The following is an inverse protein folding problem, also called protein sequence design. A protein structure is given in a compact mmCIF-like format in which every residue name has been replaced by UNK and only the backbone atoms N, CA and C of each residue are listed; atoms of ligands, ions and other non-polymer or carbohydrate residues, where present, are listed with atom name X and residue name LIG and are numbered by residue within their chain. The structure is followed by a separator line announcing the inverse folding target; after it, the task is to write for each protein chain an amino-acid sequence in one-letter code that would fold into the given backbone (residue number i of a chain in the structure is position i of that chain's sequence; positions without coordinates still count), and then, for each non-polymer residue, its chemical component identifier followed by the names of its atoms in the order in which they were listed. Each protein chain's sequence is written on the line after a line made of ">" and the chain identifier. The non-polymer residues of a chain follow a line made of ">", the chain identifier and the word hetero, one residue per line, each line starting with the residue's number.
data_IF_165069746903
#
_entry.id   IF_165069746903
#
_cell.length_a   1.000
_cell.length_b   1.000
_cell.length_c   1.000
_cell.angle_alpha   90.00
_cell.angle_beta   90.00
_cell.angle_gamma   90.00
#
_symmetry.space_group_name_H-M   'P 1'
#
loop_
_entity.id
_entity.type
_entity.pdbx_description
1 polymer ?
#
# COMPACT_ATOMS: atom_id res chain seq x y z
N UNK A 1 7.56 10.32 16.56
CA UNK A 1 6.26 10.33 16.87
C UNK A 1 5.93 9.79 17.90
N UNK A 2 5.10 10.22 18.88
CA UNK A 2 5.19 9.40 19.98
C UNK A 2 3.80 8.24 19.71
N UNK A 3 3.75 7.17 20.38
CA UNK A 3 2.99 5.94 20.21
C UNK A 3 1.34 6.59 20.19
N UNK A 4 0.46 6.37 19.48
CA UNK A 4 -1.04 6.68 18.94
C UNK A 4 -1.31 5.82 20.18
N UNK A 5 -2.61 6.40 20.47
CA UNK A 5 -3.52 5.35 21.53
C UNK A 5 -4.10 4.32 20.88
N UNK A 6 -4.74 3.66 22.06
CA UNK A 6 -5.29 2.31 21.44
C UNK A 6 -6.01 2.64 20.40
N UNK A 7 -7.15 3.43 20.92
CA UNK A 7 -8.60 3.57 20.50
C UNK A 7 -7.88 4.07 18.44
N UNK A 8 -7.10 5.42 18.41
CA UNK A 8 -6.86 6.29 17.31
C UNK A 8 -6.29 4.64 16.79
N UNK A 9 -5.62 3.47 16.92
CA UNK A 9 -4.84 2.38 16.12
C UNK A 9 -5.72 1.38 15.64
N UNK A 10 -7.07 1.39 16.18
CA UNK A 10 -8.00 0.06 16.03
C UNK A 10 -9.09 1.33 14.46
N UNK A 11 -8.80 2.51 15.05
CA UNK A 11 -10.05 3.03 14.08
C UNK A 11 -9.53 3.52 13.02
N UNK A 12 -7.95 3.68 12.78
CA UNK A 12 -7.01 3.67 11.67
C UNK A 12 -6.82 2.43 10.71
N UNK A 13 -6.60 1.31 11.55
CA UNK A 13 -6.78 -0.19 11.17
C UNK A 13 -8.27 -0.32 10.49
N UNK A 14 -9.19 -0.19 11.11
CA UNK A 14 -10.82 -0.20 10.36
C UNK A 14 -10.88 0.64 9.25
N UNK A 15 -10.21 1.71 9.47
CA UNK A 15 -10.51 2.83 8.14
C UNK A 15 -9.15 2.44 6.98
N UNK A 16 -8.11 1.98 7.32
CA UNK A 16 -7.21 1.01 6.30
C UNK A 16 -8.18 -0.33 5.75
N UNK A 17 -8.68 -1.36 6.42
CA UNK A 17 -9.41 -2.53 6.01
C UNK A 17 -10.23 -2.01 5.31
N UNK A 18 -11.51 -1.26 5.48
CA UNK A 18 -12.59 -0.32 4.58
C UNK A 18 -11.85 -0.02 3.26
N UNK A 19 -10.78 0.84 3.18
CA UNK A 19 -10.39 1.47 2.13
C UNK A 19 -9.60 0.11 1.14
N UNK A 20 -9.17 -0.70 1.53
CA UNK A 20 -8.76 -1.93 1.19
C UNK A 20 -9.64 -2.65 0.54
N UNK A 21 -11.05 -3.25 1.18
CA UNK A 21 -12.19 -3.90 0.81
C UNK A 21 -13.17 -2.46 -0.47
N UNK A 22 -12.63 -1.47 -0.29
CA UNK A 22 -13.68 -0.53 -1.11
C UNK A 22 -12.68 -0.40 -2.49
N UNK A 23 -11.20 -0.21 -2.33
CA UNK A 23 -10.42 -0.08 -3.84
C UNK A 23 -9.53 -1.63 -4.50
N UNK A 24 -9.89 -2.79 -3.41
CA UNK A 24 -9.10 -3.77 -3.98
C UNK A 24 -9.81 -4.44 -5.07
N UNK A 25 -11.74 -4.81 -4.48
CA UNK A 25 -12.78 -5.23 -4.57
C UNK A 25 -12.84 -5.25 -6.54
N UNK A 26 -12.82 -3.74 -6.59
CA UNK A 26 -13.03 -3.50 -8.23
C UNK A 26 -11.38 -3.17 -8.99
N UNK A 27 -10.33 -3.67 -8.43
CA UNK A 27 -9.39 -3.56 -9.25
C UNK A 27 -9.46 -3.92 -10.53
N UNK A 28 -10.39 -4.77 -10.79
CA UNK A 28 -10.31 -5.61 -12.33
C UNK A 28 -11.21 -5.71 -13.12
N UNK A 29 -11.65 -4.12 -13.16
CA UNK A 29 -12.66 -4.06 -14.44
C UNK A 29 -13.49 -2.92 -14.52
N UNK A 30 -13.36 -2.19 -13.90
CA UNK A 30 -14.27 -0.72 -13.94
C UNK A 30 -13.69 0.63 -14.14
N UNK A 31 -13.58 1.30 -15.02
CA UNK A 31 -12.96 2.54 -15.07
C UNK A 31 -13.84 3.52 -14.20
N UNK A 32 -14.91 3.72 -13.41
CA UNK A 32 -15.54 4.69 -12.48
C UNK A 32 -14.62 4.02 -11.10
N UNK A 33 -14.24 3.45 -10.95
CA UNK A 33 -13.78 2.70 -9.23
C UNK A 33 -12.02 3.30 -9.28
N UNK A 34 -12.08 3.52 -7.94
CA UNK A 34 -10.44 4.04 -7.29
C UNK A 34 -9.62 3.06 -7.28
N UNK A 35 -8.41 3.67 -7.89
CA UNK A 35 -7.12 2.59 -7.84
C UNK A 35 -7.12 2.17 -6.48
N UNK A 36 -6.57 0.64 -6.43
CA UNK A 36 -5.74 0.01 -5.53
C UNK A 36 -5.10 0.69 -4.67
N UNK A 37 -5.70 0.78 -3.24
CA UNK A 37 -4.87 1.40 -2.06
C UNK A 37 -4.15 0.69 -1.70
N UNK A 38 -4.12 -0.44 -1.78
CA UNK A 38 -3.12 -1.79 -1.08
C UNK A 38 -1.97 -1.44 -0.58
N UNK A 39 -0.91 -1.06 -1.40
CA UNK A 39 0.51 -0.72 -1.19
C UNK A 39 0.64 0.36 -0.80
N UNK A 40 0.16 1.50 -0.78
CA UNK A 40 -0.08 3.01 0.37
C UNK A 40 -0.83 2.51 1.27
N UNK A 41 -1.48 1.42 1.55
CA UNK A 41 -1.97 1.20 3.14
C UNK A 41 -1.11 0.43 3.85
N UNK A 42 -0.22 -0.53 3.61
CA UNK A 42 0.91 -1.23 4.04
C UNK A 42 2.06 -0.11 4.04
N UNK A 43 2.22 0.66 3.34
CA UNK A 43 3.13 1.36 3.97
C UNK A 43 2.90 2.42 5.17
N UNK A 44 1.45 3.31 5.16
CA UNK A 44 1.03 3.83 6.58
C UNK A 44 1.11 2.84 7.32
N UNK A 45 0.58 1.74 7.61
CA UNK A 45 0.13 0.73 8.20
C UNK A 45 1.66 0.42 8.85
N UNK A 46 2.78 0.70 8.66
CA UNK A 46 4.26 0.31 8.76
C UNK A 46 4.63 1.77 9.35
N UNK A 47 4.39 2.89 9.07
CA UNK A 47 4.54 4.48 9.75
C UNK A 47 3.81 4.27 11.06
N UNK A 48 2.40 3.61 10.97
CA UNK A 48 1.57 4.46 11.77
C UNK A 48 1.19 3.52 13.26
N UNK A 49 1.29 2.19 12.73
CA UNK A 49 0.61 1.15 13.39
C UNK A 49 1.62 -0.26 13.88
N UNK A 50 2.64 0.12 13.24
CA UNK A 50 4.52 -0.52 13.20
C UNK A 50 4.03 -1.97 14.07
N UNK A 51 3.36 -2.52 14.20
CA UNK A 51 2.95 -3.78 14.78
C UNK A 51 2.70 -5.35 13.47
N UNK A 52 3.49 -6.34 13.76
CA UNK A 52 3.61 -7.17 13.03
C UNK A 52 2.13 -7.81 12.72
N UNK A 53 1.43 -7.96 14.15
CA UNK A 53 -0.03 -8.23 13.77
C UNK A 53 -1.00 -7.73 13.28
N UNK A 54 -0.75 -6.00 12.89
CA UNK A 54 -1.80 -5.38 12.08
C UNK A 54 -1.35 -5.96 10.64
N UNK A 55 0.05 -5.94 10.00
CA UNK A 55 0.87 -6.26 9.07
C UNK A 55 0.31 -7.78 8.29
N UNK A 56 0.28 -8.98 9.28
CA UNK A 56 -0.66 -9.92 9.07
C UNK A 56 -1.99 -9.99 8.55
N UNK A 57 -2.99 -9.17 9.64
CA UNK A 57 -4.27 -8.65 9.54
C UNK A 57 -4.21 -8.32 7.86
N UNK A 58 -3.85 -6.86 7.76
CA UNK A 58 -3.97 -6.61 6.19
C UNK A 58 -3.63 -7.42 5.39
N UNK A 59 -2.43 -8.03 5.63
CA UNK A 59 -2.09 -9.24 4.26
C UNK A 59 -3.42 -10.16 4.60
N UNK A 60 -3.90 -10.90 5.22
CA UNK A 60 -5.06 -11.83 5.05
C UNK A 60 -6.02 -11.11 4.70
N UNK A 61 -6.62 -9.92 4.96
CA UNK A 61 -7.46 -9.16 4.32
C UNK A 61 -7.04 -9.14 2.78
N UNK A 62 -6.01 -8.81 2.03
CA UNK A 62 -5.91 -8.76 0.75
C UNK A 62 -6.06 -9.96 -0.09
N UNK A 63 -5.97 -11.17 0.81
CA UNK A 63 -5.72 -12.75 0.33
C UNK A 63 -7.42 -12.52 0.19
N UNK A 64 -8.11 -12.43 1.54
CA UNK A 64 -9.73 -12.55 1.04
C UNK A 64 -10.11 -11.92 0.44
N UNK A 65 -9.98 -10.07 0.23
CA UNK A 65 -10.81 -10.05 -0.85
C UNK A 65 -10.49 -10.55 -2.42
N UNK A 66 -9.14 -11.00 -2.30
CA UNK A 66 -8.73 -11.30 -4.43
C UNK A 66 -9.64 -12.89 -4.53
N UNK A 67 -9.65 -12.99 -3.09
CA UNK A 67 -10.63 -14.62 -2.92
C UNK A 67 -12.23 -14.91 -3.43
N UNK A 68 -12.57 -13.62 -2.53
CA UNK A 68 -13.70 -13.47 -2.50
C UNK A 68 -14.22 -13.06 -3.77
N UNK A 69 -13.33 -11.42 -4.91
CA UNK A 69 -13.24 -11.54 -5.99
C UNK A 69 -13.49 -12.40 -7.17
N UNK A 70 -12.68 -13.13 -7.06
CA UNK A 70 -12.94 -14.44 -7.84
C UNK A 70 -13.98 -15.65 -7.50
N UNK A 71 -14.35 -15.78 -6.49
CA UNK A 71 -15.30 -16.55 -6.78
C UNK A 71 -16.25 -16.79 -6.15
N UNK A 72 -16.77 -15.06 -5.70
CA UNK A 72 -18.22 -14.46 -5.27
C UNK A 72 -18.47 -13.65 -6.43
N UNK A 73 -17.41 -12.87 -7.41
CA UNK A 73 -17.66 -11.94 -8.11
C UNK A 73 -17.19 -12.14 -9.75
N UNK A 74 -16.74 -13.09 -9.93
CA UNK A 74 -16.75 -14.21 -11.12
C UNK A 74 -15.35 -12.93 -11.66
N UNK A 75 -14.66 -12.46 -10.86
CA UNK A 75 -13.48 -11.69 -11.24
C UNK A 75 -12.32 -12.72 -11.90
N UNK A 76 -11.69 -12.55 -13.59
CA UNK A 76 -10.60 -13.39 -13.52
C UNK A 76 -9.74 -13.79 -12.83
N UNK A 77 -9.20 -14.86 -12.46
CA UNK A 77 -7.85 -15.58 -11.53
C UNK A 77 -6.59 -15.69 -12.50
N UNK A 78 -6.62 -14.94 -13.37
CA UNK A 78 -5.04 -14.44 -14.44
C UNK A 78 -3.98 -14.27 -13.32
N UNK A 79 -4.15 -13.50 -12.35
CA UNK A 79 -3.58 -12.87 -11.17
C UNK A 79 -2.99 -13.71 -9.82
N UNK A 80 -4.03 -14.82 -10.37
CA UNK A 80 -3.84 -15.83 -8.84
C UNK A 80 -3.26 -17.30 -9.21
N UNK A 81 -1.50 -17.12 -9.15
CA UNK A 81 -0.73 -17.93 -9.92
C UNK A 81 0.48 -18.52 -8.39
N UNK A 82 1.59 -19.54 -8.65
CA UNK A 82 2.23 -19.22 -7.57
C UNK A 82 3.35 -18.10 -7.08
N UNK A 83 3.53 -17.51 -8.20
CA UNK A 83 4.01 -16.16 -8.02
C UNK A 83 3.05 -15.56 -7.10
N UNK A 84 2.14 -15.08 -6.84
CA UNK A 84 1.28 -14.78 -5.77
C UNK A 84 1.35 -14.88 -4.03
N UNK A 85 2.93 -15.68 -4.00
CA UNK A 85 3.34 -16.08 -2.69
C UNK A 85 4.29 -14.87 -2.38
N UNK A 86 4.30 -13.98 -3.59
CA UNK A 86 5.71 -12.88 -3.85
C UNK A 86 5.13 -11.54 -3.03
N UNK A 87 3.30 -11.29 -3.14
CA UNK A 87 2.81 -10.08 -2.29
C UNK A 87 3.51 -10.57 -1.05
N UNK A 88 3.65 -11.00 -0.22
CA UNK A 88 3.84 -11.18 1.11
C UNK A 88 5.44 -10.19 1.24
N UNK A 89 6.99 -10.76 0.49
CA UNK A 89 7.76 -9.94 0.65
C UNK A 89 7.95 -8.46 0.07
N UNK A 90 7.00 -8.42 -1.05
CA UNK A 90 6.27 -6.83 -1.30
C UNK A 90 5.61 -6.26 -0.99
N UNK A 91 4.35 -6.92 0.01
CA UNK A 91 3.90 -5.45 1.08
C UNK A 91 5.02 -5.80 2.07
N UNK A 92 5.61 -6.73 2.24
CA UNK A 92 7.19 -6.73 3.45
C UNK A 92 8.03 -5.03 3.34
N UNK A 93 8.36 -5.14 2.19
CA UNK A 93 9.05 -3.97 1.93
C UNK A 93 8.15 -2.56 2.23
N UNK A 94 7.62 -2.54 1.61
CA UNK A 94 6.32 -1.45 1.96
C UNK A 94 6.37 -0.87 3.62
N UNK A 95 5.66 -2.25 4.63
CA UNK A 95 5.64 -2.10 5.60
C UNK A 95 6.76 -1.56 6.61
N UNK A 96 7.93 -2.45 6.40
CA UNK A 96 9.43 -1.82 7.13
C UNK A 96 9.63 -0.74 6.88
N UNK A 97 9.41 -0.58 5.18
CA UNK A 97 9.90 0.91 5.48
C UNK A 97 9.33 2.10 5.78
N UNK A 98 8.10 2.04 5.97
CA UNK A 98 7.11 2.79 6.57
C UNK A 98 7.38 3.10 8.63
N UNK A 99 7.59 1.64 8.44
CA UNK A 99 8.18 1.31 10.08
C UNK A 99 9.67 2.03 10.34
N UNK A 100 10.33 1.79 9.49
CA UNK A 100 11.75 2.52 9.60
C UNK A 100 12.05 3.95 9.47
N UNK A 101 10.73 4.48 9.01
CA UNK A 101 10.96 6.20 8.54
C UNK A 101 10.23 6.53 10.00
N UNK A 102 9.29 5.60 11.16
CA UNK A 102 8.77 6.12 11.88
C UNK A 102 8.82 7.24 12.60
N UNK A 103 10.18 6.63 13.58
CA UNK A 103 10.85 7.78 14.23
C UNK A 103 11.45 8.91 13.79
N UNK A 104 11.56 8.91 12.21
CA UNK A 104 11.82 10.29 11.76
C UNK A 104 10.86 10.90 11.36
N UNK A 105 9.42 10.55 11.92
CA UNK A 105 8.42 11.47 11.21
C UNK A 105 8.30 12.55 11.93
N UNK A 106 8.12 14.23 11.32
CA UNK A 106 8.15 15.08 12.13
C UNK A 106 6.87 15.87 11.38
N UNK A 107 6.01 17.17 11.54
CA UNK A 107 5.14 17.47 11.18
C UNK A 107 5.63 18.70 10.20
N UNK A 108 7.26 19.01 10.11
CA UNK A 108 7.99 19.80 8.75
C UNK A 108 7.49 19.36 7.77
N UNK A 109 8.63 19.98 6.77
CA UNK A 109 8.55 19.79 5.63
C UNK A 109 9.76 18.40 5.54
N UNK A 110 10.55 18.28 6.16
CA UNK A 110 11.49 17.45 6.32
C UNK A 110 10.76 15.56 6.51
N UNK A 111 10.44 16.11 7.40
CA UNK A 111 9.61 14.40 8.18
C UNK A 111 8.88 14.45 7.00
N UNK A 112 7.72 15.29 6.30
CA UNK A 112 6.57 14.50 5.61
C UNK A 112 7.20 14.08 4.27
N UNK A 113 8.26 15.01 3.75
CA UNK A 113 9.17 14.97 2.35
C UNK A 113 9.70 13.40 2.11
N UNK A 114 10.56 13.78 3.62
CA UNK A 114 11.33 11.86 3.79
C UNK A 114 10.15 10.98 3.68
N UNK A 115 9.17 10.61 4.24
CA UNK A 115 8.00 10.24 4.27
C UNK A 115 7.80 9.56 2.75
N UNK A 116 7.44 10.70 2.06
CA UNK A 116 7.17 10.37 0.56
C UNK A 116 8.22 9.82 0.14
N UNK A 117 9.13 10.36 -0.14
CA UNK A 117 10.34 9.45 -0.55
C UNK A 117 11.21 8.09 -0.35
N UNK A 118 10.91 7.98 0.68
CA UNK A 118 11.03 6.34 1.17
C UNK A 118 9.54 5.61 0.81
N UNK A 119 8.40 6.03 0.63
CA UNK A 119 7.40 5.74 -0.08
C UNK A 119 8.09 5.19 -1.52
N UNK A 120 7.58 6.30 -1.96
CA UNK A 120 8.75 5.96 -3.63
C UNK A 120 9.47 4.95 -3.95
N UNK A 121 10.59 4.83 -3.40
CA UNK A 121 11.32 3.95 -3.21
C UNK A 121 10.94 2.66 -2.47
N UNK A 122 10.46 2.30 -1.57
CA UNK A 122 9.46 0.99 -1.17
C UNK A 122 8.93 0.47 -2.06
N UNK A 123 7.70 1.53 -3.07
CA UNK A 123 6.89 1.10 -4.07
C UNK A 123 7.29 0.63 -5.24
N UNK A 124 8.26 0.95 -5.47
CA UNK A 124 9.07 0.87 -6.85
C UNK A 124 9.48 -0.57 -6.20
N UNK A 125 10.16 -0.88 -5.57
CA UNK A 125 10.77 -2.08 -5.14
C UNK A 125 9.63 -3.08 -4.50
N UNK A 126 8.66 -2.63 -4.24
CA UNK A 126 7.17 -3.52 -4.30
C UNK A 126 6.78 -4.20 -5.41
N UNK A 127 6.79 -2.81 -6.55
CA UNK A 127 6.13 -3.50 -7.92
C UNK A 127 7.38 -3.76 -8.13
N UNK A 128 8.44 -3.60 -8.54
CA UNK A 128 9.95 -4.98 -8.95
C UNK A 128 9.51 -6.37 -8.51
N UNK A 129 9.51 -6.54 -6.92
CA UNK A 129 9.00 -7.88 -6.38
C UNK A 129 8.12 -8.38 -7.04
N UNK A 130 6.47 -7.70 -7.01
CA UNK A 130 5.38 -8.80 -7.36
C UNK A 130 5.06 -9.11 -8.63
N UNK A 131 5.87 -8.21 -9.54
CA UNK A 131 5.70 -8.06 -11.17
C UNK A 131 6.60 -8.97 -11.97
N UNK A 132 8.00 -8.81 -11.10
CA UNK A 132 9.01 -9.51 -11.56
C UNK A 132 8.25 -10.84 -10.89
N UNK A 133 8.36 -11.55 -10.11
CA UNK A 133 7.58 -12.91 -9.85
C UNK A 133 6.78 -13.10 -10.85
N UNK A 134 5.28 -12.57 -10.81
CA UNK A 134 4.59 -13.11 -11.80
C UNK A 134 5.13 -12.87 -13.62
N UNK A 135 5.88 -12.03 -13.54
CA UNK A 135 6.23 -12.58 -15.00
C UNK A 135 7.36 -13.57 -15.19
N UNK A 136 7.98 -13.51 -14.38
CA UNK A 136 9.11 -14.90 -14.57
C UNK A 136 8.55 -16.08 -13.61
N UNK A 137 7.51 -16.53 -12.98
CA UNK A 137 7.38 -17.30 -12.21
C UNK A 137 6.07 -17.88 -11.95
N UNK A 138 5.07 -16.84 -12.75
CA UNK A 138 3.53 -17.10 -12.46
C UNK A 138 3.26 -17.83 -13.62
N UNK A 139 4.04 -18.19 -14.59
CA UNK A 139 3.55 -19.44 -15.47
C UNK A 139 2.66 -19.37 -16.78
N UNK A 140 2.65 -17.51 -16.64
CA UNK A 140 1.60 -16.71 -18.06
C UNK A 140 2.82 -16.91 -19.05
N UNK A 141 3.78 -16.69 -18.92
CA UNK A 141 4.26 -16.03 -20.05
C UNK A 141 5.66 -17.60 -20.40
N UNK A 142 4.93 -18.06 -21.28
CA UNK A 142 5.82 -19.83 -21.64
C UNK A 142 7.39 -19.27 -22.28
N UNK A 143 7.48 -18.50 -22.68
CA UNK A 143 8.70 -18.22 -23.78
C UNK A 143 9.17 -16.20 -22.92
N UNK A 144 9.61 -16.25 -21.05
CA UNK A 144 9.91 -14.53 -20.80
C UNK A 144 11.23 -13.95 -21.22
N UNK A 145 11.11 -12.93 -21.66
CA UNK A 145 12.42 -11.97 -22.51
C UNK A 145 12.44 -10.99 -21.42
N UNK A 146 13.41 -10.48 -21.49
CA UNK A 146 13.70 -9.21 -20.81
C UNK A 146 13.31 -7.95 -21.61
N UNK A 147 13.48 -7.63 -23.07
CA UNK A 147 12.65 -6.87 -23.87
C UNK A 147 11.04 -6.63 -22.76
N UNK A 148 10.46 -7.68 -23.14
CA UNK A 148 9.43 -7.91 -22.80
C UNK A 148 8.83 -7.17 -21.52
N UNK A 149 9.53 -8.00 -20.77
CA UNK A 149 9.65 -7.86 -19.21
C UNK A 149 9.86 -5.74 -19.15
N UNK A 150 10.98 -5.43 -19.42
CA UNK A 150 11.07 -3.80 -19.33
C UNK A 150 9.67 -3.59 -19.93
N UNK A 151 10.07 -3.10 -21.12
CA UNK A 151 8.04 -2.65 -21.98
C UNK A 151 6.97 -2.92 -20.42
N UNK A 152 6.52 -4.38 -19.79
CA UNK A 152 5.48 -4.27 -18.91
C UNK A 152 5.92 -3.61 -17.51
N UNK A 153 6.91 -3.49 -17.49
CA UNK A 153 7.71 -2.55 -16.23
C UNK A 153 7.20 -1.31 -16.44
N UNK A 154 7.77 -0.39 -17.76
CA UNK A 154 7.61 0.57 -18.08
C UNK A 154 5.90 0.94 -18.37
N UNK A 155 4.98 0.34 -18.75
CA UNK A 155 3.71 0.32 -18.73
C UNK A 155 3.14 0.67 -17.68
N UNK A 156 3.62 -0.16 -16.73
CA UNK A 156 2.64 -0.25 -15.81
C UNK A 156 3.09 0.36 -13.95
N UNK A 157 4.63 0.03 -14.07
CA UNK A 157 5.19 0.66 -12.86
C UNK A 157 5.10 2.13 -12.68
N UNK A 158 4.95 2.68 -13.41
CA UNK A 158 4.57 4.44 -13.18
C UNK A 158 3.03 4.30 -12.73
N UNK A 159 2.03 3.42 -13.21
CA UNK A 159 0.76 3.50 -12.69
C UNK A 159 1.03 3.55 -11.17
N UNK A 160 1.35 2.19 -10.41
CA UNK A 160 1.66 1.72 -9.56
C UNK A 160 1.97 2.64 -8.58
N UNK A 161 3.44 2.77 -8.67
CA UNK A 161 4.03 4.20 -7.86
C UNK A 161 2.89 5.13 -8.09
N UNK A 162 2.62 5.74 -8.97
CA UNK A 162 1.77 7.06 -8.96
C UNK A 162 0.91 7.04 -7.62
N UNK A 163 -0.23 5.51 -7.93
CA UNK A 163 -1.29 6.08 -7.24
C UNK A 163 -0.60 5.34 -5.42
N UNK A 164 0.04 4.85 -5.64
CA UNK A 164 0.95 4.62 -4.13
C UNK A 164 1.12 6.06 -3.53
N UNK A 165 1.83 6.66 -4.42
CA UNK A 165 2.70 8.08 -3.56
C UNK A 165 0.93 9.03 -3.78
N UNK A 166 -0.16 9.45 -4.67
CA UNK A 166 -1.32 9.98 -3.64
C UNK A 166 -1.93 9.89 -3.30
N UNK A 167 -1.90 8.62 -2.40
CA UNK A 167 -2.77 7.89 -1.49
C UNK A 167 -1.86 8.30 -0.24
N UNK A 168 -0.65 7.93 -0.46
CA UNK A 168 0.67 8.39 0.79
C UNK A 168 0.48 9.78 1.35
N UNK A 169 0.53 10.72 -0.08
CA UNK A 169 0.38 11.95 -0.17
C UNK A 169 -0.94 12.41 0.82
N UNK A 170 -1.91 11.62 0.41
CA UNK A 170 -2.79 12.15 0.75
C UNK A 170 -3.91 12.29 2.48
N UNK A 171 -2.77 10.92 2.81
CA UNK A 171 -3.15 10.79 4.03
C UNK A 171 -1.89 11.65 4.65
N UNK A 172 -0.52 12.22 4.47
CA UNK A 172 0.46 12.92 5.11
C UNK A 172 -0.51 14.68 4.84
N UNK A 173 -1.00 14.94 3.83
CA UNK A 173 -1.94 16.05 4.22
C UNK A 173 -3.32 16.05 5.12
N UNK A 174 -3.73 15.31 5.45
CA UNK A 174 -4.60 14.96 6.09
C UNK A 174 -4.27 14.97 7.57
N UNK A 175 -2.89 14.08 7.97
CA UNK A 175 -1.97 14.12 9.10
C UNK A 175 -1.37 15.79 10.02
N UNK A 176 -0.81 16.50 8.47
CA UNK A 176 -0.83 18.07 8.62
C UNK A 176 -1.83 18.52 9.34
N UNK A 177 -2.98 18.17 8.84
CA UNK A 177 -4.01 19.61 9.18
C UNK A 177 -4.90 19.06 10.39
N UNK A 178 -4.56 17.29 10.39
CA UNK A 178 -4.97 17.29 12.00
C UNK A 178 -4.25 18.11 13.18
N UNK A 179 -3.01 17.71 13.12
CA UNK A 179 -1.77 18.33 13.92
C UNK A 179 -2.31 19.85 13.81
N UNK A 180 -2.67 20.62 13.03
CA UNK A 180 -2.73 22.16 12.53
C UNK A 180 -3.80 22.45 13.61
N UNK A 181 -4.98 21.74 13.34
CA UNK A 181 -6.12 21.81 13.67
C UNK A 181 -5.97 21.78 15.71
N UNK A 182 -5.23 20.69 16.16
CA UNK A 182 -4.81 20.75 17.29
C UNK A 182 -4.83 21.18 18.02
N UNK A 183 -3.28 22.15 17.51
CA UNK A 183 -2.31 23.79 18.32
C UNK A 183 -3.31 24.76 17.95
N UNK A 184 -4.34 24.67 17.32
CA UNK A 184 -5.00 25.86 17.73
C UNK A 184 -5.69 25.70 18.61
N UNK A 185 -6.98 24.46 19.15
CA UNK A 185 -7.36 24.46 19.74
C UNK A 185 -6.70 24.44 21.35
N UNK A 186 -5.65 23.98 21.27
CA UNK A 186 -4.81 24.14 23.08
C UNK A 186 -4.29 25.31 22.86
N UNK A 187 -4.44 26.50 21.94
CA UNK A 187 -3.85 28.23 22.11
C UNK A 187 -4.99 28.91 22.37
N UNK A 188 -6.49 28.42 22.23
CA UNK A 188 -7.52 28.72 22.61
C UNK A 188 -8.89 28.21 24.04
N UNK A 189 -8.16 27.67 25.08
CA UNK A 189 -8.48 27.16 25.45
C UNK A 189 -7.27 27.37 27.46
#
# INVERSE_FOLDING_TARGET
>A
MKPLSRSIRFGLLGTFAALMIATRFHHFGDVLHLPDASMALFFLGGLYLRGHLPFLGLLALAVGVDWAAVELAGVSDFCVTPAYAFLLPAYAVLWYGGRAWAPRMSPDWRGLSGAWLVALVCASLSFAISNGAFYWLGGRYPQPEWSQYLARVWQWGPLFVRTTLIYVASALLVHSLVLVAGRHRAIGA
#
